data_IF_148149740268
#
_entry.id   IF_148149740268
#
_cell.length_a   1.000
_cell.length_b   1.000
_cell.length_c   1.000
_cell.angle_alpha   90.00
_cell.angle_beta   90.00
_cell.angle_gamma   90.00
#
_symmetry.space_group_name_H-M   'P 1'
#
loop_
_entity.id
_entity.type
_entity.pdbx_description
1 polymer ?
#
# COMPACT_ATOMS: atom_id res chain seq x y z
N UNK A 1 -33.10 -22.36 18.75
CA UNK A 1 -32.15 -23.66 19.11
C UNK A 1 -31.56 -24.31 17.75
N UNK A 2 -30.27 -24.49 18.11
CA UNK A 2 -29.17 -24.58 17.08
C UNK A 2 -28.56 -23.73 16.64
N UNK A 3 -27.22 -24.08 16.46
CA UNK A 3 -25.73 -24.47 17.64
C UNK A 3 -24.88 -23.58 16.67
N UNK A 4 -24.03 -23.04 17.46
CA UNK A 4 -22.37 -22.47 17.38
C UNK A 4 -21.76 -24.14 17.25
N UNK A 5 -20.98 -24.41 16.38
CA UNK A 5 -19.78 -24.88 16.14
C UNK A 5 -18.95 -23.88 15.58
N UNK A 6 -17.48 -23.62 16.82
CA UNK A 6 -16.55 -22.92 16.57
C UNK A 6 -15.67 -24.11 16.43
N UNK A 7 -14.92 -24.14 14.84
CA UNK A 7 -13.76 -25.10 14.75
C UNK A 7 -13.16 -23.87 14.52
N UNK A 8 -11.66 -23.97 15.11
CA UNK A 8 -10.38 -23.38 16.13
C UNK A 8 -9.31 -23.47 14.83
N UNK A 9 -9.14 -23.24 13.55
CA UNK A 9 -8.40 -23.14 12.86
C UNK A 9 -7.87 -21.83 11.88
N UNK A 10 -6.76 -20.73 11.75
CA UNK A 10 -6.54 -19.32 11.47
C UNK A 10 -6.44 -19.38 10.18
N UNK A 11 -7.77 -19.44 9.94
CA UNK A 11 -8.31 -18.84 8.37
C UNK A 11 -9.42 -17.52 9.00
N UNK A 12 -9.20 -15.84 9.28
CA UNK A 12 -10.17 -15.27 9.02
C UNK A 12 -10.42 -15.24 7.68
N UNK A 13 -11.99 -15.85 7.82
CA UNK A 13 -13.39 -16.41 6.70
C UNK A 13 -13.95 -15.15 6.95
N UNK A 14 -14.13 -13.97 6.69
CA UNK A 14 -14.90 -13.46 6.91
C UNK A 14 -16.65 -14.01 6.40
N UNK A 15 -17.25 -15.06 6.71
CA UNK A 15 -18.64 -15.31 6.72
C UNK A 15 -19.43 -14.25 7.24
N UNK A 16 -19.93 -13.33 5.79
CA UNK A 16 -20.63 -12.64 5.95
C UNK A 16 -22.15 -12.88 5.36
N UNK A 17 -23.02 -12.89 6.08
CA UNK A 17 -24.61 -13.23 6.32
C UNK A 17 -24.89 -11.79 5.71
N UNK A 18 -25.58 -12.19 4.59
CA UNK A 18 -25.89 -11.38 2.92
C UNK A 18 -27.52 -11.42 3.84
N UNK A 19 -27.85 -11.01 4.26
CA UNK A 19 -29.43 -9.98 4.46
C UNK A 19 -29.81 -9.69 3.38
N UNK A 20 -30.88 -9.81 2.52
CA UNK A 20 -31.20 -9.53 1.12
C UNK A 20 -31.98 -8.11 1.02
N UNK A 21 -31.13 -6.79 1.60
CA UNK A 21 -31.77 -5.64 0.81
C UNK A 21 -30.10 -4.91 0.39
N UNK A 22 -30.33 -4.13 -0.36
CA UNK A 22 -29.25 -3.77 -1.78
C UNK A 22 -28.85 -2.68 -0.47
N UNK A 23 -26.84 -2.73 -0.52
CA UNK A 23 -25.87 -1.88 -0.40
C UNK A 23 -24.91 -2.35 -0.97
N UNK A 24 -24.18 -1.90 -1.91
CA UNK A 24 -22.82 -2.62 -2.08
C UNK A 24 -21.68 -2.55 -1.56
N UNK A 25 -21.78 -3.10 -0.47
CA UNK A 25 -20.11 -2.93 0.51
C UNK A 25 -19.45 -3.54 0.05
N UNK A 26 -18.63 -3.26 -1.25
CA UNK A 26 -17.82 -3.85 -1.45
C UNK A 26 -16.57 -3.66 0.39
N UNK A 27 -16.39 -4.82 0.33
CA UNK A 27 -15.91 -4.96 2.07
C UNK A 27 -14.63 -4.84 1.51
N UNK A 28 -13.79 -3.61 1.52
CA UNK A 28 -12.35 -3.17 1.11
C UNK A 28 -11.58 -4.03 2.07
N UNK A 29 -11.27 -4.82 1.96
CA UNK A 29 -10.41 -6.36 2.39
C UNK A 29 -9.22 -5.72 2.67
N UNK A 30 -8.48 -4.42 3.12
CA UNK A 30 -7.06 -3.86 3.59
C UNK A 30 -6.33 -4.48 4.60
N UNK A 31 -7.13 -5.09 5.67
CA UNK A 31 -6.12 -5.30 6.68
C UNK A 31 -5.06 -5.96 6.54
N UNK A 32 -4.86 -6.58 5.55
CA UNK A 32 -3.68 -7.71 5.73
C UNK A 32 -2.45 -6.80 5.67
N UNK A 33 -2.07 -6.29 3.94
CA UNK A 33 -0.80 -6.10 3.60
C UNK A 33 -0.60 -4.76 4.47
N UNK A 34 -1.84 -3.83 4.70
CA UNK A 34 -1.50 -2.97 5.29
C UNK A 34 -1.15 -3.15 6.96
N UNK A 35 -1.80 -3.85 7.59
CA UNK A 35 -1.35 -4.76 8.86
C UNK A 35 0.38 -4.92 8.88
N UNK A 36 0.80 -5.50 7.48
CA UNK A 36 2.04 -6.16 7.58
C UNK A 36 3.23 -5.41 7.35
N UNK A 37 2.74 -4.55 6.49
CA UNK A 37 3.99 -3.36 6.48
C UNK A 37 3.94 -1.89 7.61
N UNK A 38 2.85 -2.28 8.23
CA UNK A 38 3.04 -1.33 9.61
C UNK A 38 3.82 -2.18 10.95
N UNK A 39 3.49 -3.29 10.80
CA UNK A 39 4.43 -4.34 11.78
C UNK A 39 5.50 -4.30 11.05
N UNK A 40 6.26 -4.22 10.06
CA UNK A 40 7.51 -4.24 9.57
C UNK A 40 7.90 -3.01 8.91
N UNK A 41 7.94 -1.98 9.03
CA UNK A 41 7.83 -0.44 8.82
C UNK A 41 9.53 -0.45 8.29
N UNK A 42 10.68 -1.11 8.98
CA UNK A 42 12.05 -0.85 8.07
C UNK A 42 12.27 -1.99 7.09
N UNK A 43 11.53 -2.82 7.08
CA UNK A 43 10.88 -3.47 5.56
C UNK A 43 11.40 -2.37 4.48
N UNK A 44 12.31 -2.78 3.20
CA UNK A 44 11.85 -2.57 2.22
C UNK A 44 10.83 -3.35 1.43
N UNK A 45 10.04 -2.82 0.96
CA UNK A 45 9.28 -3.26 0.26
C UNK A 45 9.12 -3.18 -1.52
N UNK A 46 8.62 -4.37 -2.44
CA UNK A 46 9.21 -4.23 -3.90
C UNK A 46 7.33 -4.24 -4.31
N UNK A 47 6.81 -3.39 -5.03
CA UNK A 47 5.82 -2.94 -5.75
C UNK A 47 5.32 -4.45 -6.42
N UNK A 48 6.39 -5.35 -6.72
CA UNK A 48 6.00 -6.68 -7.65
C UNK A 48 5.78 -7.52 -6.29
N UNK A 49 6.95 -7.73 -5.38
CA UNK A 49 6.74 -8.62 -3.91
C UNK A 49 5.69 -8.32 -3.56
N UNK A 50 4.76 -7.00 -3.06
CA UNK A 50 3.70 -6.43 -2.05
C UNK A 50 2.54 -6.92 -3.40
N UNK A 51 2.40 -6.70 -4.40
CA UNK A 51 1.73 -6.99 -5.32
C UNK A 51 1.42 -8.40 -5.61
N UNK A 52 2.24 -9.27 -5.30
CA UNK A 52 2.18 -10.77 -5.29
C UNK A 52 1.69 -11.00 -4.04
N UNK A 53 1.71 -10.90 -3.23
CA UNK A 53 1.48 -10.98 -1.53
C UNK A 53 -0.39 -10.65 -1.97
N UNK A 54 -0.93 -8.80 -2.52
CA UNK A 54 -2.12 -8.94 -2.27
C UNK A 54 -2.81 -9.58 -2.85
N UNK A 55 -2.53 -10.01 -4.22
CA UNK A 55 -3.40 -11.01 -5.23
C UNK A 55 -3.54 -12.61 -4.38
N UNK A 56 -1.86 -12.97 -3.92
CA UNK A 56 -2.54 -14.02 -3.03
C UNK A 56 -3.35 -14.25 -2.07
N UNK A 57 -3.49 -13.10 -1.52
CA UNK A 57 -4.51 -12.65 -0.56
C UNK A 57 -6.72 -12.61 -1.18
N UNK A 58 -6.56 -12.74 -2.13
CA UNK A 58 -7.63 -11.99 -3.00
C UNK A 58 -7.98 -11.18 -3.77
N UNK A 59 -6.59 -10.28 -3.53
CA UNK A 59 -6.60 -8.39 -4.47
C UNK A 59 -7.02 -8.94 -5.61
N UNK A 60 -7.82 -7.81 -6.09
CA UNK A 60 -8.34 -7.53 -7.24
C UNK A 60 -7.73 -6.55 -7.92
N UNK A 61 -7.46 -5.27 -7.50
CA UNK A 61 -7.10 -4.67 -8.12
C UNK A 61 -5.76 -4.23 -8.89
N UNK A 62 -5.61 -3.17 -9.38
CA UNK A 62 -4.12 -3.47 -10.50
C UNK A 62 -3.20 -2.96 -9.25
N UNK A 63 -1.69 -3.48 -9.85
CA UNK A 63 -1.24 -2.98 -9.18
C UNK A 63 -0.96 -1.44 -9.02
N UNK A 64 -0.98 -0.29 -9.76
CA UNK A 64 -0.88 0.70 -9.80
C UNK A 64 -1.65 1.00 -8.82
N UNK A 65 -3.13 0.85 -8.47
CA UNK A 65 -4.28 1.54 -7.96
C UNK A 65 -3.73 1.11 -6.59
N UNK A 66 -3.19 -0.24 -6.69
CA UNK A 66 -2.86 -0.63 -4.66
C UNK A 66 -1.70 0.32 -4.58
N UNK A 67 -1.13 0.75 -5.03
CA UNK A 67 0.58 1.68 -4.34
C UNK A 67 -0.47 3.12 -4.22
N UNK A 68 -1.74 3.43 -5.06
CA UNK A 68 -1.92 4.48 -4.80
C UNK A 68 -2.68 4.37 -3.37
N UNK A 69 -3.24 3.19 -3.09
CA UNK A 69 -4.13 2.97 -2.22
C UNK A 69 -3.67 3.35 -1.11
N UNK A 70 -2.09 2.64 -1.12
CA UNK A 70 -1.09 2.65 0.29
C UNK A 70 -1.12 4.10 0.14
N UNK A 71 -0.23 5.14 -0.64
CA UNK A 71 -0.18 6.27 -0.72
C UNK A 71 -0.95 7.13 0.01
N UNK A 72 -2.45 6.84 -0.09
CA UNK A 72 -3.30 7.76 0.48
C UNK A 72 -3.47 7.23 1.77
N UNK A 73 -3.44 5.56 2.46
CA UNK A 73 -3.82 5.29 3.20
C UNK A 73 -2.91 5.94 4.56
N UNK A 74 -1.09 5.58 4.04
CA UNK A 74 0.14 6.05 4.78
C UNK A 74 0.19 7.60 5.15
N UNK A 75 -0.38 8.12 4.00
CA UNK A 75 -0.01 9.87 3.27
C UNK A 75 1.19 9.82 3.18
N UNK A 76 2.02 11.23 4.05
CA UNK A 76 3.49 11.21 4.17
C UNK A 76 3.95 10.19 4.74
N UNK A 77 3.68 9.65 5.31
CA UNK A 77 4.40 8.19 6.05
C UNK A 77 5.52 7.78 5.29
N UNK A 78 4.94 7.18 3.98
CA UNK A 78 5.05 6.63 2.94
C UNK A 78 5.80 7.13 1.81
N UNK A 79 7.00 6.39 1.25
CA UNK A 79 7.69 7.03 -0.02
C UNK A 79 7.72 5.92 -0.84
N UNK A 80 7.30 6.14 -2.28
CA UNK A 80 7.51 5.29 -3.36
C UNK A 80 8.42 5.46 -4.38
N UNK A 81 9.64 5.11 -4.74
CA UNK A 81 10.72 5.44 -5.40
C UNK A 81 10.59 4.38 -6.84
N UNK A 82 9.91 5.31 -8.26
CA UNK A 82 9.37 4.98 -8.70
C UNK A 82 10.38 4.78 -10.12
N UNK A 83 10.74 4.02 -11.16
CA UNK A 83 11.79 4.26 -12.28
C UNK A 83 10.98 3.54 -13.79
N UNK A 84 11.19 3.85 -14.41
CA UNK A 84 10.63 3.15 -15.83
C UNK A 84 11.57 1.58 -15.69
N UNK A 85 10.79 0.53 -16.27
CA UNK A 85 11.77 -0.60 -16.49
C UNK A 85 12.28 -1.68 -14.87
N UNK A 86 11.73 -0.89 -14.09
CA UNK A 86 12.17 -1.56 -12.67
C UNK A 86 11.07 -1.28 -11.78
N UNK A 87 10.83 -2.31 -10.66
CA UNK A 87 9.54 -2.76 -9.66
C UNK A 87 10.20 -1.30 -8.74
N UNK A 88 8.67 -0.60 -8.32
CA UNK A 88 8.71 0.50 -7.34
C UNK A 88 9.32 -0.10 -5.77
N UNK A 89 10.29 0.81 -5.60
CA UNK A 89 10.41 0.83 -3.82
C UNK A 89 9.79 1.17 -3.32
N UNK A 90 9.58 0.76 -2.04
CA UNK A 90 8.19 1.29 -1.23
C UNK A 90 9.00 1.19 0.15
N UNK A 91 8.92 2.10 0.68
CA UNK A 91 9.21 2.40 2.38
C UNK A 91 8.92 3.51 2.77
N UNK A 92 8.85 3.61 4.31
CA UNK A 92 8.90 4.43 5.13
C UNK A 92 9.86 5.48 5.36
N UNK A 93 9.35 6.98 5.41
CA UNK A 93 9.96 7.99 4.87
C UNK A 93 11.11 8.20 6.18
N UNK A 94 10.80 7.97 7.22
CA UNK A 94 11.83 8.03 8.70
C UNK A 94 13.03 6.77 8.47
N UNK A 95 12.49 5.99 7.88
CA UNK A 95 13.64 4.76 7.99
C UNK A 95 14.30 5.21 6.19
N UNK A 96 13.77 5.59 5.13
CA UNK A 96 14.39 5.73 4.00
C UNK A 96 15.53 6.91 4.33
N UNK A 97 15.04 8.13 5.28
CA UNK A 97 16.18 8.94 5.30
C UNK A 97 17.62 8.62 6.11
N UNK A 98 17.12 7.32 6.49
CA UNK A 98 18.62 6.61 7.02
C UNK A 98 19.60 5.95 6.00
N UNK A 99 18.70 5.55 4.62
CA UNK A 99 19.81 4.83 3.57
C UNK A 99 19.66 5.90 2.61
N UNK A 100 18.88 6.85 1.93
CA UNK A 100 19.21 7.93 1.09
C UNK A 100 19.12 9.40 1.97
N UNK A 101 20.66 9.45 1.92
CA UNK A 101 21.56 10.59 2.85
C UNK A 101 20.70 11.88 2.28
N UNK A 102 19.60 12.38 2.68
CA UNK A 102 18.40 13.23 2.31
C UNK A 102 19.62 14.38 3.49
N UNK A 103 20.12 15.00 2.43
CA UNK A 103 20.87 16.03 3.30
C UNK A 103 20.14 17.46 3.64
N UNK A 104 19.34 17.35 4.55
CA UNK A 104 18.42 18.83 5.04
C UNK A 104 19.30 19.92 4.89
N UNK A 105 19.55 19.84 3.36
CA UNK A 105 20.09 21.00 3.29
C UNK A 105 18.51 22.30 2.91
N UNK A 106 18.53 23.28 3.80
CA UNK A 106 17.61 24.20 4.46
C UNK A 106 17.84 25.13 3.30
N UNK A 107 19.00 24.82 2.51
CA UNK A 107 20.26 26.50 1.82
C UNK A 107 19.48 26.28 0.17
N UNK A 108 18.71 25.41 -0.38
CA UNK A 108 18.77 25.13 -1.58
C UNK A 108 17.13 25.86 -1.80
N UNK A 109 17.50 27.09 -2.55
CA UNK A 109 16.01 27.67 -3.04
C UNK A 109 16.17 27.53 -4.35
N UNK A 110 15.93 25.75 -4.64
CA UNK A 110 16.12 25.32 -6.30
C UNK A 110 14.80 25.58 -6.85
N UNK A 111 14.42 26.91 -6.85
CA UNK A 111 13.42 26.88 -8.40
C UNK A 111 13.42 25.91 -9.05
N UNK A 112 12.49 25.14 -9.00
CA UNK A 112 11.96 23.83 -9.51
C UNK A 112 10.37 24.49 -10.68
N UNK A 113 10.80 25.67 -10.93
CA UNK A 113 9.58 26.20 -11.91
C UNK A 113 10.37 26.03 -13.48
N UNK A 114 9.56 25.11 -13.96
CA UNK A 114 9.65 24.94 -15.52
C UNK A 114 9.97 24.48 -16.52
N UNK A 115 10.14 23.21 -16.78
CA UNK A 115 10.41 22.17 -17.57
C UNK A 115 9.16 21.49 -18.52
N UNK A 116 8.79 21.49 -19.54
CA UNK A 116 8.99 22.68 -20.80
C UNK A 116 7.29 22.69 -21.13
N UNK A 117 6.69 23.85 -21.56
CA UNK A 117 5.16 23.44 -22.52
C UNK A 117 5.98 23.70 -23.78
N UNK A 118 7.28 23.65 -24.27
CA UNK A 118 7.40 23.66 -25.57
C UNK A 118 7.98 22.49 -26.15
N UNK A 119 7.32 21.40 -25.90
CA UNK A 119 7.57 20.42 -27.00
C UNK A 119 6.17 20.05 -27.15
N UNK A 120 6.07 20.40 -28.72
CA UNK A 120 4.67 19.83 -29.41
C UNK A 120 3.71 20.70 -29.09
#
# INVERSE_FOLDING_TARGET
MKFAYVLWEQRVICMQLVDGTNSHAIQNSWPLEMSTMNSNRNHRWNSVELYATYISNGGIRSRRTLISDLLDYFGNDLMVLSSSGIASIIRFRKEAAHLLNFENSEDDDFNMFKIASDLI
#
